data_IF_360260810220
#
_entry.id   IF_360260810220
#
_cell.length_a   1.000
_cell.length_b   1.000
_cell.length_c   1.000
_cell.angle_alpha   90.00
_cell.angle_beta   90.00
_cell.angle_gamma   90.00
#
_symmetry.space_group_name_H-M   'P 1'
#
loop_
_entity.id
_entity.type
_entity.pdbx_description
1 polymer ?
#
# COMPACT_ATOMS: atom_id res chain seq x y z
N UNK A 1 15.86 -29.04 0.11
CA UNK A 1 15.84 -29.66 -0.71
C UNK A 1 14.79 -28.81 -1.41
N UNK A 2 14.71 -28.29 -2.81
CA UNK A 2 13.50 -28.05 -3.47
C UNK A 2 13.10 -29.16 -4.46
N UNK A 3 12.16 -29.28 -4.41
CA UNK A 3 12.00 -30.64 -4.92
C UNK A 3 11.41 -29.90 -6.61
N UNK A 4 12.39 -30.73 -7.50
CA UNK A 4 11.69 -29.80 -8.64
C UNK A 4 10.46 -30.77 -9.15
N UNK A 5 9.75 -29.58 -9.67
CA UNK A 5 8.09 -29.75 -9.90
C UNK A 5 8.24 -30.56 -11.57
N UNK A 6 7.86 -31.59 -11.84
CA UNK A 6 7.74 -31.87 -13.71
C UNK A 6 6.96 -31.33 -14.27
N UNK A 7 7.88 -30.76 -15.14
CA UNK A 7 7.50 -30.80 -16.74
C UNK A 7 5.74 -30.12 -16.76
N UNK A 8 5.17 -29.16 -16.23
CA UNK A 8 4.09 -28.78 -16.68
C UNK A 8 4.17 -27.73 -18.40
N UNK A 9 3.45 -28.84 -19.24
CA UNK A 9 3.18 -28.29 -20.69
C UNK A 9 2.93 -26.73 -20.37
N UNK A 10 3.62 -26.04 -21.38
CA UNK A 10 3.09 -24.37 -21.17
C UNK A 10 1.68 -24.33 -21.36
N UNK A 11 1.01 -23.74 -20.55
CA UNK A 11 -0.45 -23.72 -20.97
C UNK A 11 -0.87 -22.49 -21.82
N UNK A 12 -1.32 -23.06 -22.86
CA UNK A 12 -1.11 -21.80 -23.75
C UNK A 12 -2.07 -20.48 -23.32
N UNK A 13 -1.52 -19.82 -23.23
CA UNK A 13 -2.50 -18.61 -22.37
C UNK A 13 -3.48 -18.54 -23.47
N UNK A 14 -4.98 -18.13 -22.45
CA UNK A 14 -6.26 -18.18 -23.39
C UNK A 14 -6.28 -16.86 -24.07
N UNK A 15 -6.32 -16.93 -25.54
CA UNK A 15 -6.22 -15.82 -26.62
C UNK A 15 -6.68 -14.30 -25.50
N UNK A 16 -7.80 -14.06 -24.92
CA UNK A 16 -8.14 -13.53 -24.20
C UNK A 16 -6.88 -12.47 -23.37
N UNK A 17 -6.46 -12.98 -22.73
CA UNK A 17 -4.96 -12.51 -22.14
C UNK A 17 -4.13 -11.53 -22.84
N UNK A 18 -3.76 -12.32 -24.48
CA UNK A 18 -3.34 -11.14 -25.07
C UNK A 18 -3.85 -10.04 -25.61
N UNK A 19 -5.28 -9.87 -25.70
CA UNK A 19 -5.84 -8.33 -25.86
C UNK A 19 -5.81 -7.78 -25.07
N UNK A 20 -5.74 -8.37 -23.07
CA UNK A 20 -5.30 -7.78 -22.43
C UNK A 20 -4.50 -7.14 -22.04
N UNK A 21 -3.43 -7.87 -22.40
CA UNK A 21 -2.17 -7.26 -22.63
C UNK A 21 -1.92 -6.25 -23.00
N UNK A 22 -1.86 -6.49 -24.20
CA UNK A 22 -1.93 -5.07 -25.37
C UNK A 22 -2.91 -3.41 -24.97
N UNK A 23 -3.78 -3.77 -24.17
CA UNK A 23 -5.10 -2.55 -23.98
C UNK A 23 -4.20 -2.29 -22.77
N UNK A 24 -4.06 -2.86 -21.75
CA UNK A 24 -2.86 -2.74 -20.48
C UNK A 24 -1.64 -1.75 -21.22
N UNK A 25 -1.03 -2.23 -22.50
CA UNK A 25 0.41 -1.69 -22.50
C UNK A 25 -0.03 -0.57 -22.84
N UNK A 26 -1.20 -0.44 -24.10
CA UNK A 26 -1.61 0.83 -24.58
C UNK A 26 -1.94 2.10 -23.23
N UNK A 27 -2.81 1.44 -22.34
CA UNK A 27 -3.00 2.42 -21.48
C UNK A 27 -1.93 2.69 -20.55
N UNK A 28 -1.20 2.01 -20.31
CA UNK A 28 0.12 2.16 -19.50
C UNK A 28 0.73 3.20 -20.21
N UNK A 29 1.19 3.07 -21.38
CA UNK A 29 1.79 4.27 -22.29
C UNK A 29 1.11 5.76 -22.36
N UNK A 30 -0.64 5.22 -22.70
CA UNK A 30 -0.93 6.58 -22.75
C UNK A 30 -1.09 7.31 -21.14
N UNK A 31 -1.68 6.64 -20.23
CA UNK A 31 -1.52 7.74 -18.70
C UNK A 31 -0.25 8.14 -18.71
N UNK A 32 1.10 7.68 -18.81
CA UNK A 32 2.62 7.87 -18.83
C UNK A 32 2.45 9.26 -19.44
N UNK A 33 2.06 9.62 -20.49
CA UNK A 33 2.49 10.65 -21.81
C UNK A 33 0.73 11.71 -21.40
N UNK A 34 -0.48 11.43 -20.90
CA UNK A 34 -1.37 12.54 -20.74
C UNK A 34 -1.75 12.58 -19.24
N UNK A 35 -1.01 12.15 -18.45
CA UNK A 35 -1.22 12.05 -16.56
C UNK A 35 -0.50 13.48 -16.07
N UNK A 36 -0.66 14.25 -15.39
CA UNK A 36 0.58 15.33 -14.92
C UNK A 36 0.83 14.62 -13.68
N UNK A 37 1.18 13.56 -13.74
CA UNK A 37 2.23 13.22 -12.44
C UNK A 37 3.51 13.81 -12.07
N UNK A 38 3.74 13.69 -11.15
CA UNK A 38 5.05 14.60 -10.67
C UNK A 38 6.41 13.95 -11.53
N UNK A 39 6.53 13.08 -11.37
CA UNK A 39 7.26 11.95 -11.82
C UNK A 39 6.48 10.36 -12.84
N UNK A 40 6.75 9.71 -13.26
CA UNK A 40 6.96 8.66 -13.74
C UNK A 40 7.85 7.67 -14.02
N UNK A 41 8.17 6.80 -14.09
CA UNK A 41 9.26 5.91 -14.07
C UNK A 41 9.19 5.32 -15.81
N UNK A 42 9.95 4.34 -16.18
CA UNK A 42 9.60 3.50 -16.99
C UNK A 42 9.26 1.87 -16.92
N UNK A 43 8.26 1.43 -18.21
CA UNK A 43 7.85 0.36 -18.01
C UNK A 43 6.68 0.29 -16.88
N UNK A 44 5.76 1.16 -16.38
CA UNK A 44 4.78 1.35 -15.72
C UNK A 44 3.96 0.10 -16.28
N UNK A 45 3.25 -0.98 -15.52
CA UNK A 45 2.44 -2.06 -15.16
C UNK A 45 0.90 -0.73 -14.89
N UNK A 46 -0.22 -0.60 -15.19
CA UNK A 46 -1.43 0.04 -15.24
C UNK A 46 -2.43 -0.60 -15.78
N UNK A 47 -3.22 -0.91 -15.22
CA UNK A 47 -4.19 -2.13 -15.64
C UNK A 47 -5.42 -0.76 -15.87
N UNK A 48 -6.11 -1.19 -17.08
CA UNK A 48 -7.08 0.25 -17.56
C UNK A 48 -8.33 0.34 -16.89
N UNK A 49 -8.46 -0.55 -15.50
CA UNK A 49 -10.02 -0.60 -15.04
C UNK A 49 -9.52 0.03 -13.81
N UNK A 50 -8.13 0.33 -13.45
CA UNK A 50 -7.55 1.52 -11.92
C UNK A 50 -8.07 2.83 -12.22
N UNK A 51 -8.17 3.56 -10.62
CA UNK A 51 -8.79 4.68 -10.96
C UNK A 51 -7.95 5.50 -10.25
N UNK A 52 -7.09 6.48 -11.34
CA UNK A 52 -6.07 7.30 -10.53
C UNK A 52 -6.20 8.57 -10.86
N UNK A 53 -6.34 9.35 -9.70
CA UNK A 53 -6.82 10.95 -9.04
C UNK A 53 -5.75 11.47 -10.57
N UNK A 54 -6.63 11.76 -11.48
CA UNK A 54 -6.01 12.90 -12.65
C UNK A 54 -5.83 14.08 -12.28
N UNK A 55 -6.86 14.94 -11.80
CA UNK A 55 -6.61 16.13 -11.42
C UNK A 55 -5.68 16.38 -10.34
N UNK A 56 -5.44 15.42 -9.85
CA UNK A 56 -4.25 15.55 -8.29
C UNK A 56 -2.70 14.68 -8.56
N UNK A 57 -2.70 14.04 -9.80
CA UNK A 57 -1.74 13.77 -10.38
C UNK A 57 -0.11 14.18 -10.01
N UNK A 58 -0.16 15.37 -10.42
CA UNK A 58 1.44 16.30 -10.16
C UNK A 58 1.44 16.29 -8.48
N UNK A 59 0.82 15.07 -7.58
CA UNK A 59 0.87 15.40 -6.12
C UNK A 59 0.80 13.82 -5.53
N UNK A 60 1.61 12.95 -7.24
CA UNK A 60 1.77 11.58 -7.12
C UNK A 60 3.01 11.20 -7.89
N UNK A 61 4.05 10.56 -7.54
CA UNK A 61 5.18 10.06 -7.99
C UNK A 61 5.01 8.46 -7.96
N UNK A 62 5.33 8.21 -9.26
CA UNK A 62 5.56 6.75 -9.78
C UNK A 62 6.59 6.11 -9.82
N UNK A 63 7.28 4.94 -9.42
CA UNK A 63 9.11 4.58 -9.99
C UNK A 63 8.96 3.88 -11.29
N UNK A 64 9.95 3.32 -11.50
CA UNK A 64 10.19 2.12 -12.58
C UNK A 64 9.73 0.77 -12.00
N UNK A 65 8.81 0.31 -13.43
CA UNK A 65 8.67 -1.12 -13.56
C UNK A 65 7.83 -1.11 -12.00
N UNK A 66 6.34 -0.40 -11.45
CA UNK A 66 5.77 -0.21 -10.75
C UNK A 66 4.46 -0.74 -11.19
N UNK A 67 3.87 -2.36 -10.76
CA UNK A 67 2.78 -2.94 -11.37
C UNK A 67 1.52 -2.43 -10.59
N UNK A 68 0.50 -1.94 -11.37
CA UNK A 68 -0.87 -1.55 -10.71
C UNK A 68 -2.03 -2.15 -11.10
N UNK A 69 -2.51 -3.16 -10.49
CA UNK A 69 -3.75 -3.71 -10.73
C UNK A 69 -4.79 -3.27 -11.17
N UNK A 70 -5.85 -4.52 -11.32
CA UNK A 70 -7.11 -4.50 -11.89
C UNK A 70 -7.57 -3.63 -10.56
N UNK A 71 -8.89 -2.58 -11.03
CA UNK A 71 -9.65 -1.91 -9.74
C UNK A 71 -8.73 -0.88 -8.75
N UNK A 72 -7.72 -0.85 -9.08
CA UNK A 72 -6.70 -0.63 -8.24
C UNK A 72 -7.39 1.12 -7.74
N UNK A 73 -7.58 1.77 -6.65
CA UNK A 73 -7.63 3.08 -6.71
C UNK A 73 -6.47 3.89 -5.81
N UNK A 74 -6.10 4.70 -6.52
CA UNK A 74 -5.14 5.57 -5.90
C UNK A 74 -5.57 7.36 -6.16
N UNK A 75 -6.24 7.19 -4.77
CA UNK A 75 -6.67 8.83 -4.34
C UNK A 75 -5.73 9.85 -3.44
N UNK A 76 -5.89 11.16 -4.08
CA UNK A 76 -5.19 12.33 -3.57
C UNK A 76 -6.50 12.77 -2.96
N UNK A 77 -6.00 13.12 -1.56
CA UNK A 77 -7.50 13.97 -0.87
C UNK A 77 -6.92 14.86 -0.03
N UNK A 78 -5.58 15.56 -0.27
CA UNK A 78 -5.32 16.83 -0.36
C UNK A 78 -5.97 17.90 -0.50
N UNK A 79 -6.32 18.97 -0.27
CA UNK A 79 -7.21 20.32 0.10
C UNK A 79 -6.39 21.24 -0.33
N UNK A 80 -4.87 21.22 -0.25
CA UNK A 80 -3.71 21.93 -0.48
C UNK A 80 -3.26 21.74 -1.62
N UNK A 81 -2.09 22.58 -2.43
CA UNK A 81 -1.73 22.39 -3.43
C UNK A 81 -0.55 22.27 -2.03
N UNK A 82 0.79 20.66 -2.40
CA UNK A 82 1.96 20.70 -1.97
C UNK A 82 2.83 20.83 -2.85
N UNK A 83 4.44 21.06 -2.51
CA UNK A 83 5.30 21.25 -3.46
C UNK A 83 5.90 19.57 -3.48
N UNK A 84 5.83 18.63 -2.48
CA UNK A 84 6.45 17.70 -2.55
C UNK A 84 5.18 16.79 -2.35
N UNK A 85 5.73 15.51 -3.42
CA UNK A 85 4.12 14.10 -3.72
C UNK A 85 3.77 13.79 -2.41
N UNK A 86 2.36 13.65 -2.44
CA UNK A 86 1.19 13.12 -1.14
C UNK A 86 1.49 11.75 -1.18
N UNK A 87 1.52 11.41 -2.51
CA UNK A 87 1.36 9.47 -2.67
C UNK A 87 3.47 9.48 -3.47
N UNK A 88 3.96 8.45 -3.00
CA UNK A 88 4.92 8.34 -3.41
C UNK A 88 5.05 6.76 -3.51
N UNK A 89 5.44 5.84 -4.74
CA UNK A 89 5.23 4.48 -4.65
C UNK A 89 6.57 4.42 -5.45
N UNK A 90 7.67 3.69 -5.07
CA UNK A 90 9.16 3.64 -6.02
C UNK A 90 8.95 2.37 -6.38
N UNK A 91 10.35 2.19 -6.88
CA UNK A 91 10.32 1.09 -7.96
C UNK A 91 10.15 -0.68 -7.78
N UNK A 92 9.37 -1.23 -8.51
CA UNK A 92 9.51 -2.38 -8.07
C UNK A 92 8.48 -2.99 -7.56
N UNK A 93 7.63 -2.37 -7.00
CA UNK A 93 6.36 -2.18 -6.22
C UNK A 93 5.10 -2.54 -7.07
N UNK A 94 4.82 -3.59 -6.62
CA UNK A 94 3.57 -4.36 -6.73
C UNK A 94 2.27 -4.48 -6.16
N UNK A 95 0.96 -3.88 -6.78
CA UNK A 95 -0.03 -3.42 -5.76
C UNK A 95 -1.01 -3.80 -6.79
N UNK A 96 -1.66 -5.02 -6.06
CA UNK A 96 -2.46 -6.17 -6.56
C UNK A 96 -4.20 -5.50 -6.68
N UNK A 97 -5.13 -6.35 -7.35
CA UNK A 97 -5.85 -6.09 -7.98
C UNK A 97 -7.03 -5.58 -6.31
N UNK A 98 -7.73 -4.43 -6.63
CA UNK A 98 -9.12 -3.55 -5.72
C UNK A 98 -7.83 -2.78 -4.44
N UNK A 99 -7.04 -2.88 -4.53
CA UNK A 99 -6.26 -2.21 -3.36
C UNK A 99 -6.49 -0.94 -3.20
N UNK A 100 -6.68 -0.09 -2.34
CA UNK A 100 -7.55 0.99 -1.91
C UNK A 100 -6.28 1.87 -1.04
N UNK A 101 -5.62 3.10 -1.98
CA UNK A 101 -4.47 3.95 -1.48
C UNK A 101 -4.98 5.44 -1.44
N UNK A 102 -5.66 5.97 -0.18
CA UNK A 102 -6.00 7.41 -0.21
C UNK A 102 -5.03 8.08 0.56
N UNK A 103 -4.57 9.14 -0.17
CA UNK A 103 -3.31 9.69 0.81
C UNK A 103 -4.31 10.95 1.12
N UNK A 104 -3.60 11.88 1.87
CA UNK A 104 -3.66 13.44 2.38
C UNK A 104 -2.62 13.76 2.40
N UNK A 105 -1.52 13.50 2.95
CA UNK A 105 -0.34 14.49 3.76
C UNK A 105 0.95 13.72 2.93
N UNK A 106 1.04 11.81 3.87
CA UNK A 106 2.32 11.46 3.13
C UNK A 106 1.84 9.64 3.31
N UNK A 107 1.81 9.36 1.82
CA UNK A 107 1.94 7.76 1.88
C UNK A 107 2.41 7.59 1.10
N UNK A 108 4.14 6.61 1.82
CA UNK A 108 4.97 6.90 1.24
C UNK A 108 5.35 5.01 0.72
N UNK A 109 5.27 4.43 -0.35
CA UNK A 109 5.78 2.69 -0.20
C UNK A 109 7.04 2.53 -1.00
N UNK A 110 8.15 2.32 -0.61
CA UNK A 110 8.96 2.33 -0.89
C UNK A 110 9.55 0.46 -1.49
N UNK A 111 10.52 0.98 -2.69
CA UNK A 111 11.19 -0.22 -3.45
C UNK A 111 10.21 -1.92 -3.12
N UNK A 112 9.85 -2.39 -3.87
CA UNK A 112 9.67 -3.92 -4.23
C UNK A 112 9.05 -4.50 -2.67
N UNK A 113 7.94 -3.88 -2.53
CA UNK A 113 7.20 -3.55 -1.65
C UNK A 113 5.99 -4.44 -2.12
N UNK A 114 5.05 -5.22 -1.39
CA UNK A 114 3.76 -6.25 -2.13
C UNK A 114 2.90 -6.24 -1.57
N UNK A 115 1.62 -5.25 -1.95
CA UNK A 115 0.47 -4.66 -1.53
C UNK A 115 -0.39 -5.83 -2.26
N UNK A 116 -1.35 -6.59 -1.54
CA UNK A 116 -2.01 -7.70 -2.30
C UNK A 116 -3.15 -7.11 -2.38
N UNK A 117 -4.44 -7.85 -3.12
CA UNK A 117 -5.36 -7.42 -3.15
C UNK A 117 -6.36 -7.25 -2.10
N UNK A 118 -7.05 -6.02 -2.27
CA UNK A 118 -8.15 -5.43 -1.53
C UNK A 118 -7.81 -5.10 0.12
N UNK A 119 -6.30 -4.63 -0.33
CA UNK A 119 -5.71 -3.63 0.84
C UNK A 119 -6.11 -1.98 1.07
N UNK A 120 -6.40 -1.79 1.94
CA UNK A 120 -6.62 -0.82 2.11
C UNK A 120 -5.76 0.35 2.96
N UNK A 121 -5.16 1.63 2.20
CA UNK A 121 -3.90 2.06 3.13
C UNK A 121 -4.01 3.79 2.94
N UNK A 122 -4.46 3.93 4.39
CA UNK A 122 -5.01 5.70 4.15
C UNK A 122 -4.33 6.17 5.55
N UNK A 123 -4.32 7.73 5.55
CA UNK A 123 -3.07 8.34 6.23
C UNK A 123 -4.80 9.37 6.99
N UNK A 124 -5.78 9.34 6.69
CA UNK A 124 -6.63 10.10 7.30
C UNK A 124 -7.69 9.71 7.13
N UNK A 125 -8.58 10.25 8.07
CA UNK A 125 -10.50 9.53 8.37
C UNK A 125 -10.86 10.95 8.42
N UNK A 126 -12.61 9.97 8.59
CA UNK A 126 -13.68 11.62 8.49
C UNK A 126 -13.27 12.12 10.14
N UNK A 127 -13.98 13.40 9.89
CA UNK A 127 -13.61 13.92 11.56
C UNK A 127 -14.83 13.61 11.77
N UNK A 128 -15.08 13.04 13.60
CA UNK A 128 -16.23 12.96 14.38
C UNK A 128 -16.39 13.33 15.39
N UNK A 129 -15.56 14.19 15.58
CA UNK A 129 -15.34 14.88 17.23
C UNK A 129 -16.26 15.55 17.59
N UNK A 130 -17.46 16.17 16.80
CA UNK A 130 -18.81 16.91 16.93
C UNK A 130 -19.56 15.81 16.86
N UNK A 131 -20.24 15.47 18.42
CA UNK A 131 -21.61 14.88 18.20
C UNK A 131 -22.78 15.14 17.79
N UNK A 132 -22.64 16.96 18.10
CA UNK A 132 -23.73 17.35 17.62
C UNK A 132 -23.75 17.57 16.37
N UNK A 133 -23.13 17.59 15.58
CA UNK A 133 -22.80 17.46 13.65
C UNK A 133 -23.09 16.00 12.87
N UNK A 134 -23.90 15.80 11.97
CA UNK A 134 -23.74 14.55 10.97
C UNK A 134 -22.15 14.47 10.57
N UNK A 135 -21.62 12.99 10.76
CA UNK A 135 -19.91 13.36 10.56
C UNK A 135 -19.74 13.53 9.24
N UNK A 136 -20.75 13.32 7.97
CA UNK A 136 -21.01 13.87 6.38
C UNK A 136 -20.48 15.44 6.51
N UNK A 137 -20.55 16.18 7.23
CA UNK A 137 -20.74 17.79 7.57
C UNK A 137 -19.27 18.31 8.23
N UNK A 138 -18.39 17.17 8.69
CA UNK A 138 -17.21 17.59 9.35
C UNK A 138 -15.91 17.45 8.83
N UNK A 139 -15.82 16.82 7.54
CA UNK A 139 -14.81 16.65 6.47
C UNK A 139 -14.15 15.77 7.35
N UNK A 140 -12.81 16.17 7.01
CA UNK A 140 -11.71 14.88 7.13
C UNK A 140 -10.87 15.62 8.22
N UNK A 141 -10.43 14.19 8.74
CA UNK A 141 -8.98 14.98 9.42
C UNK A 141 -8.09 15.48 9.35
N UNK A 142 -7.21 15.67 10.21
CA UNK A 142 -5.54 16.85 9.85
C UNK A 142 -4.97 15.56 9.16
N UNK A 143 -4.96 14.25 9.75
CA UNK A 143 -4.44 12.89 8.86
C UNK A 143 -2.70 12.86 9.19
N UNK A 144 -2.28 11.88 9.51
CA UNK A 144 -0.69 11.42 9.23
C UNK A 144 0.16 11.25 8.75
N UNK A 145 1.30 10.29 8.55
CA UNK A 145 1.60 9.87 7.75
C UNK A 145 2.51 8.19 7.90
N UNK A 146 2.29 7.73 6.75
CA UNK A 146 3.02 6.25 6.40
C UNK A 146 3.51 5.88 5.98
N UNK A 147 4.54 5.06 6.47
CA UNK A 147 5.82 4.44 5.27
C UNK A 147 6.04 3.35 5.27
N UNK A 148 5.99 2.43 4.05
CA UNK A 148 5.98 1.30 4.52
C UNK A 148 7.19 0.91 3.78
N UNK A 149 8.29 0.41 4.56
CA UNK A 149 9.70 -0.40 3.92
C UNK A 149 10.01 -0.70 3.08
N UNK A 150 11.26 -1.05 2.15
CA UNK A 150 11.33 -1.87 1.16
C UNK A 150 11.08 -3.19 1.72
N UNK A 151 10.39 -3.75 0.62
CA UNK A 151 10.31 -5.58 0.53
C UNK A 151 8.72 -6.22 1.18
N UNK A 152 8.44 -5.33 2.00
CA UNK A 152 7.53 -5.38 3.09
C UNK A 152 6.20 -6.16 1.75
N UNK A 153 5.55 -7.21 2.99
CA UNK A 153 4.42 -7.47 2.68
C UNK A 153 3.16 -7.02 2.90
N UNK A 154 2.28 -6.62 2.57
CA UNK A 154 1.13 -6.38 2.99
C UNK A 154 -0.03 -6.76 2.75
N UNK A 155 -0.59 -8.34 3.72
CA UNK A 155 -1.22 -9.62 3.33
C UNK A 155 -2.94 -8.57 2.90
N UNK A 156 -3.30 -9.53 2.01
CA UNK A 156 -4.83 -9.43 1.67
C UNK A 156 -5.47 -8.85 2.13
N UNK A 157 -6.56 -8.07 1.69
CA UNK A 157 -7.74 -7.27 2.92
C UNK A 157 -6.87 -6.37 4.39
N UNK A 158 -5.92 -6.81 4.16
CA UNK A 158 -5.26 -5.49 5.29
C UNK A 158 -5.52 -4.39 5.22
N UNK A 159 -5.60 -3.64 6.83
CA UNK A 159 -5.79 -2.27 6.73
C UNK A 159 -4.59 -1.51 7.41
N UNK A 160 -4.02 -0.35 6.57
CA UNK A 160 -2.73 0.36 7.53
C UNK A 160 -3.75 1.77 7.63
N UNK A 161 -3.84 2.25 8.63
CA UNK A 161 -4.63 3.36 8.93
C UNK A 161 -4.04 4.24 9.84
N UNK A 162 -3.82 5.73 9.25
CA UNK A 162 -2.66 6.42 10.06
C UNK A 162 -3.66 7.87 9.88
N UNK A 163 -4.57 8.29 11.22
CA UNK A 163 -5.07 8.99 11.05
C UNK A 163 -5.02 10.64 11.74
N UNK A 164 -3.49 10.50 12.78
CA UNK A 164 -2.60 11.06 13.13
C UNK A 164 -1.17 10.66 13.28
N UNK A 165 -0.13 11.77 13.46
CA UNK A 165 1.33 11.25 14.08
C UNK A 165 1.94 10.13 12.33
N UNK A 166 2.72 9.59 12.95
CA UNK A 166 3.28 8.56 12.28
C UNK A 166 3.66 7.30 12.06
N UNK A 167 2.93 6.28 11.18
CA UNK A 167 3.07 5.10 10.81
C UNK A 167 4.41 4.46 10.13
N UNK A 168 5.10 3.53 10.65
CA UNK A 168 5.97 2.91 9.34
C UNK A 168 5.62 1.22 9.79
N UNK A 169 5.74 0.67 8.60
CA UNK A 169 6.00 -0.69 8.46
C UNK A 169 7.01 -0.77 8.15
N UNK A 170 7.80 -1.50 9.00
CA UNK A 170 9.50 -1.41 8.54
C UNK A 170 9.81 -2.12 7.38
N UNK A 171 11.03 -2.49 7.38
CA UNK A 171 11.42 -3.36 5.61
C UNK A 171 11.39 -4.71 6.09
N UNK A 172 10.85 -5.41 4.96
CA UNK A 172 10.95 -6.95 4.83
C UNK A 172 9.71 -7.43 6.31
N UNK A 173 8.76 -6.27 6.47
CA UNK A 173 7.95 -6.51 7.28
C UNK A 173 6.68 -7.40 6.75
N UNK A 174 5.91 -8.79 7.74
CA UNK A 174 4.91 -9.09 6.59
C UNK A 174 3.59 -8.70 7.67
N UNK A 175 2.67 -7.95 6.93
CA UNK A 175 1.20 -7.67 7.70
C UNK A 175 0.49 -8.97 6.94
N UNK A 176 -0.04 -9.46 8.05
CA UNK A 176 -0.95 -10.57 7.64
C UNK A 176 -2.43 -10.27 7.01
N UNK A 177 -2.70 -11.08 6.00
CA UNK A 177 -4.50 -11.39 5.63
C UNK A 177 -5.10 -10.30 6.53
N UNK A 178 -6.01 -9.42 6.37
CA UNK A 178 -7.41 -8.99 7.32
C UNK A 178 -6.85 -8.80 8.07
N UNK A 179 -5.28 -8.18 8.53
CA UNK A 179 -5.09 -7.46 10.14
C UNK A 179 -5.09 -5.86 9.87
N UNK A 180 -5.36 -5.48 10.89
CA UNK A 180 -5.59 -3.64 11.16
C UNK A 180 -4.40 -3.18 11.63
N UNK A 181 -3.59 -2.39 10.81
CA UNK A 181 -2.60 -2.04 11.67
C UNK A 181 -2.73 -0.75 11.69
N UNK A 182 -2.51 -0.44 12.98
CA UNK A 182 -2.75 1.06 13.80
C UNK A 182 -1.75 1.66 14.44
N UNK A 183 -0.44 1.18 14.50
CA UNK A 183 0.63 1.64 14.78
C UNK A 183 2.36 1.08 14.13
N UNK A 184 3.32 1.39 14.33
CA UNK A 184 4.31 1.40 13.72
C UNK A 184 4.66 -0.19 13.66
N UNK A 185 5.36 -0.84 12.87
CA UNK A 185 6.04 -2.20 13.08
C UNK A 185 7.64 -2.01 12.76
N UNK A 186 8.10 -2.79 13.65
CA UNK A 186 9.69 -2.87 13.62
C UNK A 186 10.19 -3.14 12.50
N UNK A 187 11.26 -3.25 11.90
CA UNK A 187 11.95 -4.40 10.58
C UNK A 187 11.43 -5.78 10.87
N UNK A 188 11.30 -6.90 10.46
CA UNK A 188 11.58 -7.73 10.35
C UNK A 188 10.75 -8.67 11.17
N UNK A 189 9.55 -8.19 10.86
CA UNK A 189 8.27 -8.77 11.95
C UNK A 189 7.04 -9.40 11.20
N UNK A 190 6.53 -10.12 11.66
CA UNK A 190 5.25 -10.99 11.10
C UNK A 190 4.55 -9.95 12.20
N UNK A 191 3.20 -9.39 11.69
CA UNK A 191 2.09 -8.81 12.56
C UNK A 191 0.89 -9.54 11.94
N UNK A 192 -0.43 -9.52 13.09
CA UNK A 192 -1.48 -10.38 12.99
C UNK A 192 -2.60 -9.62 13.60
N UNK A 193 -3.89 -9.86 13.57
CA UNK A 193 -4.88 -9.26 14.08
C UNK A 193 -5.38 -8.22 14.36
N UNK A 194 -6.77 -7.79 15.02
CA UNK A 194 -7.48 -6.35 14.52
C UNK A 194 -7.50 -5.97 16.12
N UNK A 195 -6.71 -5.21 16.97
CA UNK A 195 -5.26 -4.59 15.73
C UNK A 195 -4.28 -5.23 15.70
N UNK A 196 -3.43 -5.18 14.85
CA UNK A 196 -2.25 -5.76 14.93
C UNK A 196 -1.34 -5.99 15.87
N UNK A 197 -0.97 -7.16 16.25
CA UNK A 197 0.64 -7.04 17.02
C UNK A 197 1.48 -7.77 16.35
N UNK A 198 2.53 -7.81 17.04
CA UNK A 198 3.88 -8.25 16.31
C UNK A 198 3.92 -9.67 16.86
N UNK A 199 3.54 -11.01 16.00
CA UNK A 199 3.26 -12.27 16.49
C UNK A 199 4.86 -12.72 16.52
N UNK A 200 5.55 -12.78 15.25
CA UNK A 200 6.55 -13.28 15.12
C UNK A 200 8.04 -12.17 14.46
N UNK A 201 9.25 -12.36 15.11
CA UNK A 201 10.76 -11.57 14.69
C UNK A 201 11.68 -12.31 14.06
N UNK A 202 12.33 -11.53 12.98
CA UNK A 202 13.05 -12.66 12.29
C UNK A 202 14.44 -12.56 13.20
N UNK A 203 14.93 -13.83 13.85
CA UNK A 203 16.48 -13.89 14.67
C UNK A 203 17.36 -14.13 13.56
N UNK A 204 18.48 -13.24 13.83
CA UNK A 204 19.35 -12.88 12.75
C UNK A 204 20.77 -13.95 13.25
N UNK A 205 20.73 -14.46 15.11
CA UNK A 205 21.76 -15.01 15.04
C UNK A 205 21.49 -16.84 14.57
N UNK A 206 20.27 -16.96 14.98
CA UNK A 206 19.43 -18.43 14.25
C UNK A 206 19.17 -18.54 13.21
N UNK A 207 19.17 -17.47 12.19
CA UNK A 207 18.62 -17.50 10.83
C UNK A 207 17.24 -17.97 10.51
N UNK A 208 16.39 -17.89 11.55
CA UNK A 208 14.73 -18.10 11.62
C UNK A 208 13.99 -17.09 11.98
N UNK A 209 12.20 -17.29 11.78
CA UNK A 209 11.12 -16.31 12.53
C UNK A 209 11.06 -17.40 14.15
N UNK A 210 11.12 -16.17 15.20
CA UNK A 210 10.79 -17.17 16.21
C UNK A 210 9.64 -15.81 16.83
N UNK A 211 8.84 -17.33 17.68
CA UNK A 211 7.75 -16.23 17.83
C UNK A 211 7.99 -14.47 18.88
N UNK A 212 7.31 -13.86 18.21
CA UNK A 212 7.65 -12.72 19.43
C UNK A 212 6.98 -12.71 20.59
N UNK A 213 7.38 -12.63 21.76
CA UNK A 213 6.98 -12.55 23.07
C UNK A 213 6.33 -10.87 22.98
N UNK A 214 4.91 -11.18 22.77
CA UNK A 214 4.33 -10.19 22.54
C UNK A 214 4.29 -9.41 23.90
N UNK A 215 5.15 -8.63 24.74
CA UNK A 215 5.32 -7.27 25.43
C UNK A 215 4.73 -6.15 24.58
N UNK A 216 2.98 -6.64 24.83
CA UNK A 216 2.59 -4.91 24.90
C UNK A 216 3.27 -4.22 26.15
N UNK A 217 4.07 -3.47 25.94
CA UNK A 217 4.66 -2.56 27.11
C UNK A 217 3.43 -1.77 26.93
N UNK A 218 2.42 -2.19 27.72
CA UNK A 218 1.54 -1.47 28.51
C UNK A 218 1.83 -0.24 29.53
N UNK A 219 2.32 0.60 29.07
CA UNK A 219 3.01 2.18 29.34
C UNK A 219 1.61 3.40 29.23
N UNK A 220 0.92 3.53 29.99
CA UNK A 220 0.09 4.53 30.21
C UNK A 220 -0.87 5.18 29.71
N UNK A 221 -2.09 4.12 29.31
CA UNK A 221 -3.65 5.16 29.03
C UNK A 221 -3.37 5.76 30.68
N UNK A 222 -3.58 7.50 30.04
CA UNK A 222 -4.19 7.88 31.44
C UNK A 222 -5.08 8.93 30.42
N UNK A 223 -6.28 9.09 31.32
CA UNK A 223 -7.38 9.70 31.38
C UNK A 223 -7.73 10.95 30.19
#
# INVERSE_FOLDING_TARGET
MVGDHPNTRPTLDDPINYINRALVKLYSIWVSLTYPFQSIGHKPYIHYTSRLARSRAHQIKIGNEVFIGKDVWLNVSALEEKDEPVLVIDDGTIINSSAQISAKNCIHIERDALISSGVLIQDHSHAFEDVTRPISKQGITEGGRIRIEQGSWIGRGAAVLCAKGELVIGRNCVVAANAVVLRSCPPYSVVFGNPATVIRRYDFDKKRWVVGSGTATDSQADR
#
